data_IF_678107498386
#
_entry.id   IF_678107498386
#
_cell.length_a   1.000
_cell.length_b   1.000
_cell.length_c   1.000
_cell.angle_alpha   90.00
_cell.angle_beta   90.00
_cell.angle_gamma   90.00
#
_symmetry.space_group_name_H-M   'P 1'
#
loop_
_entity.id
_entity.type
_entity.pdbx_description
1 polymer ?
#
# COMPACT_ATOMS: atom_id res chain seq x y z
N UNK A 1 28.42 43.39 -0.68
CA UNK A 1 28.13 41.62 -1.40
C UNK A 1 28.16 41.71 -2.87
N UNK A 2 29.13 41.12 -3.17
CA UNK A 2 29.45 41.21 -4.65
C UNK A 2 27.77 40.16 -5.39
N UNK A 3 27.69 40.65 -6.61
CA UNK A 3 27.20 39.63 -7.26
C UNK A 3 27.34 38.50 -7.27
N UNK A 4 29.04 38.05 -7.65
CA UNK A 4 29.51 36.61 -8.15
C UNK A 4 29.56 35.90 -6.60
N UNK A 5 29.53 36.33 -5.55
CA UNK A 5 28.98 35.90 -4.12
C UNK A 5 27.24 35.54 -4.10
N UNK A 6 26.64 36.35 -4.30
CA UNK A 6 24.95 36.09 -4.46
C UNK A 6 24.92 34.85 -5.33
N UNK A 7 25.45 34.87 -6.82
CA UNK A 7 25.55 33.63 -7.64
C UNK A 7 25.56 32.35 -6.98
N UNK A 8 27.15 32.37 -6.24
CA UNK A 8 27.93 31.37 -5.55
C UNK A 8 26.97 30.67 -4.34
N UNK A 9 25.71 31.49 -3.97
CA UNK A 9 25.24 30.81 -2.83
C UNK A 9 23.64 30.60 -3.05
N UNK A 10 23.06 31.21 -4.35
CA UNK A 10 22.27 30.51 -5.01
C UNK A 10 22.23 29.11 -5.44
N UNK A 11 24.23 28.63 -6.28
CA UNK A 11 23.86 27.81 -7.21
C UNK A 11 24.34 26.56 -6.14
N UNK A 12 24.70 27.30 -4.58
CA UNK A 12 25.42 26.49 -3.11
C UNK A 12 23.83 25.49 -2.78
N UNK A 13 23.08 26.86 -2.95
CA UNK A 13 21.68 26.37 -2.28
C UNK A 13 20.73 25.48 -3.20
N UNK A 14 21.20 25.41 -4.19
CA UNK A 14 20.25 24.84 -5.17
C UNK A 14 20.46 23.41 -5.46
N UNK A 15 21.98 23.21 -5.42
CA UNK A 15 22.67 21.65 -5.09
C UNK A 15 22.33 21.30 -3.75
N UNK A 16 22.29 21.77 -2.86
CA UNK A 16 22.10 21.00 -1.24
C UNK A 16 20.27 20.67 -1.40
N UNK A 17 19.45 21.69 -1.71
CA UNK A 17 18.10 21.29 -2.02
C UNK A 17 17.64 20.12 -2.77
N UNK A 18 18.44 19.26 -3.34
CA UNK A 18 18.46 17.97 -3.72
C UNK A 18 18.69 16.61 -3.47
N UNK A 19 19.02 16.96 -2.02
CA UNK A 19 19.06 15.34 -1.22
C UNK A 19 17.69 15.23 -0.44
N UNK A 20 16.97 14.88 -1.60
CA UNK A 20 15.66 14.10 -0.99
C UNK A 20 15.85 12.61 -0.80
N UNK A 21 16.13 12.23 0.43
CA UNK A 21 16.68 10.94 0.59
C UNK A 21 15.19 10.01 0.97
N UNK A 22 14.93 9.62 -0.02
CA UNK A 22 13.42 8.79 -0.55
C UNK A 22 13.57 7.36 0.14
N UNK A 23 13.73 7.11 1.66
CA UNK A 23 13.95 5.81 2.37
C UNK A 23 12.48 4.91 1.46
N UNK A 24 12.66 4.51 0.68
CA UNK A 24 11.41 3.88 0.20
C UNK A 24 11.75 2.26 0.80
N UNK A 25 11.00 2.13 1.38
CA UNK A 25 10.54 1.45 2.69
C UNK A 25 9.86 0.37 1.93
N UNK A 26 10.03 -0.90 1.01
CA UNK A 26 9.44 -2.14 0.91
C UNK A 26 8.54 -2.14 -0.89
N UNK A 27 9.23 -1.82 -1.54
CA UNK A 27 8.81 -3.19 -2.83
C UNK A 27 9.62 -3.86 -3.27
N UNK A 28 9.37 -5.23 -3.78
CA UNK A 28 10.30 -6.42 -4.27
C UNK A 28 11.40 -5.99 -5.44
N UNK A 29 11.89 -5.03 -5.83
CA UNK A 29 12.97 -4.52 -6.58
C UNK A 29 14.07 -3.67 -5.48
N UNK A 30 14.99 -4.87 -5.16
CA UNK A 30 16.11 -3.94 -4.25
C UNK A 30 17.24 -2.95 -5.41
N UNK A 31 16.22 -2.33 -6.38
CA UNK A 31 16.96 -1.27 -7.32
C UNK A 31 16.38 0.04 -6.96
N UNK A 32 16.32 1.16 -8.12
CA UNK A 32 15.95 2.01 -8.18
C UNK A 32 14.37 2.86 -8.53
N UNK A 33 13.65 1.47 -8.27
CA UNK A 33 11.95 1.56 -7.94
C UNK A 33 11.54 1.65 -9.84
N UNK A 34 10.42 1.99 -9.85
CA UNK A 34 10.43 2.29 -10.93
C UNK A 34 10.12 3.67 -11.66
N UNK A 35 9.90 3.95 -13.24
CA UNK A 35 9.73 4.99 -13.63
C UNK A 35 10.81 5.24 -15.08
N UNK A 36 11.07 6.63 -15.47
CA UNK A 36 11.55 6.47 -16.70
C UNK A 36 13.11 6.84 -16.76
N UNK A 37 13.85 6.31 -15.89
CA UNK A 37 14.95 5.75 -15.34
C UNK A 37 15.11 4.56 -15.90
N UNK A 38 14.47 3.90 -15.43
CA UNK A 38 13.95 1.96 -15.55
C UNK A 38 14.43 1.90 -16.63
N UNK A 39 13.21 2.13 -17.66
CA UNK A 39 12.80 2.34 -19.05
C UNK A 39 14.07 2.88 -19.81
N UNK A 40 14.75 4.24 -19.56
CA UNK A 40 15.56 4.90 -20.33
C UNK A 40 17.12 3.90 -20.17
N UNK A 41 17.24 3.44 -19.20
CA UNK A 41 18.14 2.16 -19.02
C UNK A 41 18.50 0.78 -18.96
N UNK A 42 16.73 0.63 -19.71
CA UNK A 42 16.93 -0.65 -19.77
C UNK A 42 17.39 -1.10 -21.23
N UNK A 43 18.41 -2.33 -21.17
CA UNK A 43 18.85 -2.66 -22.49
C UNK A 43 20.66 -1.58 -22.83
N UNK A 44 20.48 -0.89 -21.27
CA UNK A 44 21.81 -0.54 -22.11
C UNK A 44 23.02 -0.91 -21.86
N UNK A 45 24.40 -0.64 -22.47
CA UNK A 45 25.44 -1.74 -22.18
C UNK A 45 26.14 -1.39 -20.94
N UNK A 46 25.54 -0.69 -20.01
CA UNK A 46 25.69 -0.36 -18.45
C UNK A 46 25.12 -1.24 -17.58
N UNK A 47 25.87 -1.62 -16.67
CA UNK A 47 25.31 -2.96 -15.70
C UNK A 47 24.45 -1.78 -14.70
N UNK A 48 23.07 -2.48 -14.32
CA UNK A 48 21.96 -1.82 -14.17
C UNK A 48 22.04 -2.07 -12.40
N UNK A 49 23.29 -2.79 -12.48
CA UNK A 49 23.21 -3.11 -10.59
C UNK A 49 24.18 -2.93 -9.87
N UNK A 50 25.36 -1.76 -10.91
CA UNK A 50 26.07 -1.19 -10.04
C UNK A 50 25.78 0.33 -9.59
N UNK A 51 26.45 0.65 -8.61
CA UNK A 51 25.75 1.58 -7.45
C UNK A 51 25.61 2.95 -8.53
N UNK A 52 26.47 3.29 -9.63
CA UNK A 52 26.55 4.49 -10.26
C UNK A 52 25.26 4.43 -11.44
N UNK A 53 25.09 3.19 -12.20
CA UNK A 53 23.84 3.00 -13.04
C UNK A 53 22.61 3.11 -11.86
N UNK A 54 22.55 2.66 -10.50
CA UNK A 54 21.35 2.83 -9.88
C UNK A 54 21.00 4.25 -9.19
N UNK A 55 22.63 5.04 -9.41
CA UNK A 55 22.33 6.86 -8.84
C UNK A 55 21.75 7.45 -10.56
N UNK A 56 22.28 7.11 -11.40
CA UNK A 56 21.55 7.85 -12.48
C UNK A 56 20.34 6.72 -13.25
N UNK A 57 19.93 5.65 -12.91
CA UNK A 57 18.20 5.54 -12.76
C UNK A 57 17.71 6.56 -11.86
N UNK A 58 17.86 6.44 -10.88
CA UNK A 58 17.04 7.36 -9.56
C UNK A 58 17.44 8.76 -9.78
N UNK A 59 17.91 9.70 -10.22
CA UNK A 59 18.44 11.10 -10.56
C UNK A 59 17.07 10.93 -11.51
N UNK A 60 17.47 10.37 -12.72
CA UNK A 60 16.18 10.10 -14.18
C UNK A 60 14.85 10.30 -13.29
N UNK A 61 14.63 9.57 -12.79
CA UNK A 61 13.51 9.02 -11.78
C UNK A 61 12.87 10.28 -11.02
N UNK A 62 13.69 11.00 -10.20
CA UNK A 62 13.28 11.88 -9.36
C UNK A 62 13.66 13.38 -9.52
N UNK A 63 14.54 14.09 -10.50
CA UNK A 63 15.72 15.36 -10.48
C UNK A 63 14.90 16.26 -11.33
N UNK A 64 14.57 16.32 -12.73
CA UNK A 64 14.05 16.80 -13.77
C UNK A 64 12.96 17.17 -13.64
N UNK A 65 11.61 16.33 -13.45
CA UNK A 65 10.60 16.51 -12.99
C UNK A 65 9.77 15.07 -11.91
N UNK A 66 9.15 14.86 -11.14
CA UNK A 66 8.99 13.61 -10.57
C UNK A 66 8.18 13.01 -11.46
N UNK A 67 9.10 12.52 -11.76
CA UNK A 67 8.59 11.61 -13.13
C UNK A 67 8.13 10.09 -12.52
N UNK A 68 9.03 9.90 -11.86
CA UNK A 68 8.81 8.48 -10.50
C UNK A 68 7.27 8.43 -10.18
N UNK A 69 6.76 9.76 -9.63
CA UNK A 69 5.10 10.00 -9.44
C UNK A 69 4.10 10.67 -9.63
N UNK A 70 4.50 11.06 -11.56
CA UNK A 70 4.02 10.76 -12.55
C UNK A 70 4.02 9.83 -12.95
N UNK A 71 4.56 8.55 -13.10
CA UNK A 71 4.30 7.57 -13.46
C UNK A 71 3.57 6.59 -12.73
N UNK A 72 4.00 6.56 -11.37
CA UNK A 72 2.72 6.11 -10.44
C UNK A 72 1.55 6.54 -10.68
N UNK A 73 1.32 8.08 -9.77
CA UNK A 73 0.30 8.54 -10.72
C UNK A 73 -0.50 7.91 -11.90
N UNK A 74 0.01 7.76 -12.94
CA UNK A 74 -0.93 7.74 -14.21
C UNK A 74 -0.21 6.51 -15.23
N UNK A 75 0.08 5.46 -14.24
CA UNK A 75 0.66 3.99 -14.14
C UNK A 75 1.45 3.70 -15.45
N UNK A 76 2.52 4.53 -15.91
CA UNK A 76 3.29 4.43 -17.24
C UNK A 76 4.49 4.31 -16.69
N UNK A 77 5.78 4.04 -17.52
CA UNK A 77 7.01 3.83 -17.10
C UNK A 77 7.40 2.73 -16.62
N UNK A 78 6.64 1.48 -16.64
CA UNK A 78 6.64 0.19 -16.13
C UNK A 78 6.32 0.44 -14.77
N UNK A 79 5.82 1.86 -14.08
CA UNK A 79 5.07 1.88 -12.77
C UNK A 79 3.42 1.24 -13.25
N UNK A 80 3.39 -0.03 -12.33
CA UNK A 80 2.01 -0.47 -11.85
C UNK A 80 1.30 0.05 -10.69
N UNK A 81 -0.25 0.87 -10.46
CA UNK A 81 -0.82 0.78 -9.66
C UNK A 81 -1.79 0.06 -9.51
N UNK A 82 -1.18 -1.06 -8.43
CA UNK A 82 -2.43 -2.28 -8.53
C UNK A 82 -3.15 -2.16 -7.49
N UNK A 83 -3.60 -0.75 -7.16
CA UNK A 83 -4.14 -0.39 -6.21
C UNK A 83 -4.33 -1.06 -4.63
N UNK A 84 -3.79 -2.05 -4.43
CA UNK A 84 -3.81 -2.81 -3.32
C UNK A 84 -3.63 -2.47 -2.05
N UNK A 85 -2.39 -1.53 -2.11
CA UNK A 85 -2.48 -0.62 -0.69
C UNK A 85 -3.92 -0.07 0.00
N UNK A 86 -4.29 0.59 -1.56
CA UNK A 86 -5.49 1.28 -0.89
C UNK A 86 -6.77 0.57 -0.35
N UNK A 87 -6.54 -0.58 -1.16
CA UNK A 87 -8.09 -1.35 -1.20
C UNK A 87 -7.37 -2.14 0.09
N UNK A 88 -6.65 -2.47 0.98
CA UNK A 88 -6.19 -3.19 2.13
C UNK A 88 -6.71 -2.06 3.18
N UNK A 89 -6.29 -0.86 2.61
CA UNK A 89 -6.50 0.47 3.70
C UNK A 89 -8.00 1.15 4.26
N UNK A 90 -8.82 0.79 2.42
CA UNK A 90 -9.81 1.01 2.54
C UNK A 90 -10.81 0.22 3.67
N UNK A 91 -10.67 -1.26 3.52
CA UNK A 91 -11.35 -2.14 4.67
C UNK A 91 -10.43 -1.92 6.28
N UNK A 92 -9.48 -1.12 5.82
CA UNK A 92 -9.18 -1.03 7.21
C UNK A 92 -9.57 0.32 8.33
N UNK A 93 -9.63 1.09 7.45
CA UNK A 93 -10.40 2.43 7.51
C UNK A 93 -12.03 2.25 7.74
N UNK A 94 -12.40 1.19 7.23
CA UNK A 94 -13.97 0.93 7.21
C UNK A 94 -14.45 0.23 8.83
N UNK A 95 -13.42 -0.68 9.01
CA UNK A 95 -13.13 -1.61 10.47
C UNK A 95 -12.51 -0.18 11.16
N UNK A 96 -11.90 1.11 11.59
CA UNK A 96 -11.75 1.65 12.09
C UNK A 96 -13.00 3.09 12.39
N UNK A 97 -13.68 3.31 11.24
CA UNK A 97 -15.13 4.12 11.47
C UNK A 97 -16.61 3.25 12.37
N UNK A 98 -16.31 2.17 11.90
CA UNK A 98 -17.38 1.11 12.28
C UNK A 98 -17.37 0.34 13.92
N UNK A 99 -16.23 0.13 14.40
CA UNK A 99 -15.31 -0.61 14.76
C UNK A 99 -16.57 -1.17 16.06
N UNK A 100 -17.21 -0.46 16.78
CA UNK A 100 -18.60 -0.36 17.98
C UNK A 100 -19.76 -0.85 17.45
N UNK A 101 -19.86 -0.78 15.84
CA UNK A 101 -21.11 -1.45 15.74
C UNK A 101 -20.90 -2.70 14.78
N UNK A 102 -19.48 -2.68 14.13
CA UNK A 102 -19.37 -4.30 14.10
C UNK A 102 -18.74 -4.88 14.97
N UNK A 103 -18.17 -4.72 15.81
CA UNK A 103 -17.99 -5.47 16.92
C UNK A 103 -19.70 -6.01 17.74
N UNK A 104 -20.61 -4.88 17.34
CA UNK A 104 -21.81 -5.81 18.36
C UNK A 104 -22.62 -6.50 17.35
N UNK A 105 -22.40 -6.31 15.94
CA UNK A 105 -22.92 -7.03 14.61
C UNK A 105 -21.85 -8.12 14.55
N UNK A 106 -21.03 -8.47 14.92
CA UNK A 106 -20.38 -9.78 14.74
C UNK A 106 -20.71 -10.70 16.52
N UNK A 107 -21.02 -10.11 17.15
CA UNK A 107 -21.12 -10.73 18.44
C UNK A 107 -22.91 -11.62 18.66
N UNK A 108 -23.96 -10.76 17.62
CA UNK A 108 -25.12 -10.94 17.04
C UNK A 108 -25.24 -11.55 15.94
N UNK A 109 -23.89 -12.02 15.17
CA UNK A 109 -24.04 -13.18 14.12
C UNK A 109 -24.65 -12.16 12.78
N UNK A 110 -25.40 -11.17 12.80
CA UNK A 110 -26.06 -10.29 12.01
C UNK A 110 -25.57 -9.15 11.74
N UNK A 111 -25.91 -8.02 10.86
CA UNK A 111 -25.55 -6.82 10.51
C UNK A 111 -25.23 -6.38 8.85
N UNK A 112 -25.77 -4.50 9.25
CA UNK A 112 -25.25 -4.40 7.75
C UNK A 112 -23.71 -3.83 7.27
N UNK A 113 -22.97 -3.20 8.78
CA UNK A 113 -21.86 -3.05 8.84
C UNK A 113 -21.14 -3.88 8.63
N UNK A 114 -21.37 -5.58 9.23
CA UNK A 114 -20.71 -6.91 9.07
C UNK A 114 -20.82 -6.82 7.16
N UNK A 115 -22.05 -7.16 6.90
CA UNK A 115 -22.55 -7.19 5.58
C UNK A 115 -21.48 -6.83 4.65
N UNK A 116 -21.06 -5.50 4.35
CA UNK A 116 -21.02 -4.06 4.02
C UNK A 116 -18.97 -4.37 4.16
N UNK A 117 -18.45 -5.16 5.44
CA UNK A 117 -16.76 -5.66 5.52
C UNK A 117 -17.07 -7.10 5.02
N UNK A 118 -17.66 -7.80 5.09
CA UNK A 118 -17.62 -8.88 4.41
C UNK A 118 -17.57 -8.91 2.37
N UNK A 119 -18.41 -7.58 2.16
CA UNK A 119 -18.25 -7.56 0.60
C UNK A 119 -16.82 -7.21 0.47
N UNK A 120 -16.09 -5.75 1.31
CA UNK A 120 -14.98 -5.24 1.26
C UNK A 120 -14.21 -6.22 1.38
N UNK A 121 -13.99 -7.16 2.02
CA UNK A 121 -13.36 -8.43 1.81
C UNK A 121 -13.19 -9.00 0.66
N UNK A 122 -14.31 -9.72 -0.02
CA UNK A 122 -14.08 -10.35 -1.81
C UNK A 122 -15.12 -11.35 -1.35
N UNK A 123 -15.32 -11.61 0.01
CA UNK A 123 -16.74 -12.87 -0.06
C UNK A 123 -17.73 -12.54 -0.48
N UNK A 124 -18.21 -13.40 -1.62
CA UNK A 124 -19.76 -13.46 -1.91
C UNK A 124 -20.73 -13.81 -1.13
N UNK A 125 -21.82 -13.00 -1.52
CA UNK A 125 -23.23 -12.55 -1.14
C UNK A 125 -23.88 -14.23 -0.46
N UNK A 126 -23.96 -15.14 -1.47
CA UNK A 126 -24.11 -16.46 -0.96
C UNK A 126 -23.27 -17.44 0.20
N UNK A 127 -22.16 -16.39 0.67
CA UNK A 127 -21.12 -16.96 1.37
C UNK A 127 -20.98 -15.98 2.90
N UNK A 128 -22.61 -15.18 2.72
CA UNK A 128 -21.87 -14.03 3.72
C UNK A 128 -22.82 -14.77 5.02
N UNK A 129 -23.28 -15.93 5.04
CA UNK A 129 -23.88 -16.34 6.12
C UNK A 129 -22.75 -17.24 6.85
N UNK A 130 -22.02 -17.48 6.40
CA UNK A 130 -20.38 -18.21 6.85
C UNK A 130 -19.73 -17.31 7.57
N UNK A 131 -19.37 -16.21 6.81
CA UNK A 131 -18.47 -15.62 7.39
C UNK A 131 -19.13 -14.38 8.23
N UNK A 132 -20.36 -14.41 8.59
CA UNK A 132 -20.87 -13.87 10.08
C UNK A 132 -20.73 -15.23 11.06
N UNK A 133 -20.94 -16.37 10.77
CA UNK A 133 -20.89 -17.26 11.80
C UNK A 133 -19.50 -17.49 12.45
N UNK A 134 -18.45 -17.09 11.12
CA UNK A 134 -17.30 -17.56 11.54
C UNK A 134 -16.84 -16.08 12.28
N UNK A 135 -17.14 -15.07 12.05
CA UNK A 135 -16.62 -14.12 13.11
C UNK A 135 -17.27 -13.59 14.28
N UNK A 136 -18.61 -14.90 14.83
CA UNK A 136 -19.46 -14.83 15.49
C UNK A 136 -18.45 -15.23 16.41
N UNK A 137 -18.16 -17.11 15.77
CA UNK A 137 -17.46 -17.51 16.79
C UNK A 137 -16.08 -17.26 17.38
N UNK A 138 -15.68 -16.61 16.32
CA UNK A 138 -14.31 -15.68 16.77
C UNK A 138 -13.88 -14.63 17.95
N UNK A 139 -15.32 -14.11 17.71
CA UNK A 139 -15.84 -12.97 18.48
C UNK A 139 -14.65 -12.02 19.63
N UNK A 140 -14.31 -13.05 20.36
CA UNK A 140 -13.59 -12.47 21.48
C UNK A 140 -12.34 -11.91 20.83
N UNK A 141 -11.85 -13.09 20.05
CA UNK A 141 -10.44 -12.65 19.41
C UNK A 141 -10.41 -11.77 18.75
N UNK A 142 -11.08 -11.52 17.63
CA UNK A 142 -11.17 -10.37 16.87
C UNK A 142 -11.50 -9.33 17.21
N UNK A 143 -12.82 -9.01 18.09
CA UNK A 143 -12.92 -7.62 19.26
C UNK A 143 -11.62 -7.09 19.79
N UNK A 144 -10.63 -7.94 20.34
CA UNK A 144 -9.62 -8.17 21.20
C UNK A 144 -8.31 -7.40 20.39
N UNK A 145 -8.24 -8.06 19.34
CA UNK A 145 -7.75 -8.17 17.95
C UNK A 145 -7.65 -6.44 17.83
N UNK A 146 -9.38 -6.04 17.03
CA UNK A 146 -9.47 -4.87 16.84
C UNK A 146 -9.56 -2.87 18.11
N UNK A 147 -9.22 -3.69 19.46
CA UNK A 147 -8.81 -2.81 20.18
C UNK A 147 -7.59 -2.45 20.42
N UNK A 148 -6.54 -3.29 19.52
CA UNK A 148 -5.36 -3.09 19.56
C UNK A 148 -5.17 -2.29 18.45
N UNK A 149 -6.06 -2.53 17.34
CA UNK A 149 -6.16 -1.34 15.93
C UNK A 149 -6.85 -1.96 14.68
N UNK A 150 -7.47 -0.83 14.32
CA UNK A 150 -8.00 -2.19 13.12
C UNK A 150 -7.65 -2.26 11.99
N UNK A 151 -6.49 -2.45 11.66
CA UNK A 151 -5.49 -3.26 11.19
C UNK A 151 -5.28 -4.72 11.72
N UNK A 152 -4.82 -4.82 12.91
CA UNK A 152 -4.57 -5.43 13.70
C UNK A 152 -6.33 -6.96 13.32
N UNK A 153 -7.66 -6.42 13.68
CA UNK A 153 -8.85 -6.84 13.40
C UNK A 153 -8.71 -7.55 12.10
N UNK A 154 -9.01 -6.30 11.26
CA UNK A 154 -8.69 -6.98 9.49
C UNK A 154 -7.84 -8.10 9.33
N UNK A 155 -6.72 -7.99 9.54
CA UNK A 155 -5.44 -9.13 9.61
C UNK A 155 -5.77 -10.64 10.27
N UNK A 156 -6.62 -11.06 11.44
CA UNK A 156 -7.12 -11.61 12.28
C UNK A 156 -8.24 -11.94 11.18
N UNK A 157 -9.04 -11.72 11.10
CA UNK A 157 -10.52 -12.01 10.10
C UNK A 157 -9.99 -12.42 8.55
N UNK A 158 -8.95 -11.72 7.91
CA UNK A 158 -8.38 -12.47 7.01
C UNK A 158 -7.26 -13.86 7.30
N UNK A 159 -6.89 -13.83 8.07
CA UNK A 159 -6.91 -15.22 8.95
C UNK A 159 -7.43 -16.37 9.03
N UNK A 160 -8.36 -15.77 9.59
CA UNK A 160 -9.92 -16.83 9.52
C UNK A 160 -10.02 -17.10 8.35
N UNK A 161 -10.60 -16.21 7.50
CA UNK A 161 -11.00 -16.80 6.20
C UNK A 161 -10.12 -17.69 5.22
N UNK A 162 -9.08 -17.54 6.03
CA UNK A 162 -7.88 -18.01 5.28
C UNK A 162 -8.06 -19.32 5.25
N UNK A 163 -8.53 -19.88 6.83
CA UNK A 163 -8.18 -20.77 7.70
C UNK A 163 -9.69 -21.37 7.86
N UNK A 164 -10.53 -21.30 7.01
CA UNK A 164 -11.77 -21.79 7.38
C UNK A 164 -12.35 -22.34 5.62
N UNK A 165 -12.55 -23.95 5.79
CA UNK A 165 -12.87 -24.61 4.87
C UNK A 165 -13.23 -24.35 3.91
N UNK A 166 -14.79 -23.55 3.88
CA UNK A 166 -15.20 -22.41 2.66
C UNK A 166 -15.17 -21.29 2.28
N UNK A 167 -15.18 -20.77 3.25
CA UNK A 167 -14.45 -19.03 2.77
C UNK A 167 -12.78 -18.95 2.25
N UNK A 168 -12.03 -19.85 2.48
CA UNK A 168 -10.48 -20.09 1.56
C UNK A 168 -11.07 -20.46 0.30
N UNK A 169 -11.77 -20.44 0.14
CA UNK A 169 -12.28 -21.13 -1.71
C UNK A 169 -12.98 -20.11 -2.91
N UNK A 170 -13.04 -19.25 -1.74
CA UNK A 170 -14.57 -18.47 -2.62
C UNK A 170 -14.13 -16.78 -2.39
N UNK A 171 -13.12 -16.58 -1.29
CA UNK A 171 -12.25 -15.04 -1.13
C UNK A 171 -12.21 -14.68 -2.27
N UNK A 172 -12.43 -13.78 -2.92
CA UNK A 172 -11.57 -13.23 -4.29
C UNK A 172 -10.21 -12.55 -4.15
N UNK A 173 -9.36 -12.67 -2.80
CA UNK A 173 -8.53 -11.77 -2.10
C UNK A 173 -7.36 -12.29 -1.80
#
# INVERSE_FOLDING_TARGET
MSKKFIVAQIVAAFLVAQVGVALASGTSDLGPGCGLGKVAWEGSRIDTNTVGAQLLISTTNNTILPWQAFGITTGIFGCKNNGKVWAEEKTSMFAAINFENLSQEMAQGQGEHLASLATLMGVPAEHQAEFFSMTQDRYISLVKAGEASPVAMVKAINSAIAAHPVLAQVSTR
#
